data_IF_847993108496
#
_entry.id   IF_847993108496
#
_cell.length_a   1.000
_cell.length_b   1.000
_cell.length_c   1.000
_cell.angle_alpha   90.00
_cell.angle_beta   90.00
_cell.angle_gamma   90.00
#
_symmetry.space_group_name_H-M   'P 1'
#
loop_
_entity.id
_entity.type
_entity.pdbx_description
1 polymer ?
#
# COMPACT_ATOMS: atom_id res chain seq x y z
N UNK A 1 11.59 28.11 16.74
CA UNK A 1 11.21 26.86 15.98
C UNK A 1 12.87 26.62 15.57
N UNK A 2 12.98 25.11 15.23
CA UNK A 2 14.04 24.25 14.93
C UNK A 2 13.68 24.76 13.71
N UNK A 3 14.82 25.08 12.89
CA UNK A 3 14.78 25.23 11.01
C UNK A 3 14.91 23.79 10.75
N UNK A 4 13.88 22.84 9.81
CA UNK A 4 14.33 21.84 9.30
C UNK A 4 14.30 21.70 7.79
N UNK A 5 15.25 21.17 7.19
CA UNK A 5 15.22 21.17 5.83
C UNK A 5 14.18 20.23 5.32
N UNK A 6 13.47 20.30 4.53
CA UNK A 6 12.58 18.90 3.99
C UNK A 6 13.52 18.41 2.70
N UNK A 7 13.64 17.41 2.31
CA UNK A 7 14.85 17.13 0.89
C UNK A 7 13.63 17.15 0.08
N UNK A 8 13.81 17.04 -0.97
CA UNK A 8 12.58 17.10 -2.13
C UNK A 8 12.42 15.55 -2.36
N UNK A 9 12.75 14.81 -2.46
CA UNK A 9 12.40 13.37 -2.69
C UNK A 9 11.41 12.74 -1.46
N UNK A 10 11.94 13.50 0.05
CA UNK A 10 10.04 13.40 0.39
C UNK A 10 9.13 13.78 -0.08
N UNK A 11 8.96 15.04 -0.32
CA UNK A 11 8.09 15.91 -1.03
C UNK A 11 8.00 14.95 -2.15
N UNK A 12 8.52 14.17 -2.64
CA UNK A 12 7.94 13.49 -3.95
C UNK A 12 7.50 12.25 -3.82
N UNK A 13 7.89 11.96 -2.92
CA UNK A 13 7.25 10.38 -2.36
C UNK A 13 6.09 10.43 -1.89
N UNK A 14 5.73 11.75 -0.55
CA UNK A 14 4.54 12.30 -0.13
C UNK A 14 3.53 12.58 -1.23
N UNK A 15 4.27 12.94 -2.12
CA UNK A 15 2.65 13.81 -2.99
C UNK A 15 2.47 12.57 -3.69
N UNK A 16 3.53 11.48 -4.67
CA UNK A 16 2.98 9.77 -4.68
C UNK A 16 1.93 9.31 -4.27
N UNK A 17 2.28 9.13 -2.51
CA UNK A 17 1.35 8.33 -1.49
C UNK A 17 0.00 9.24 -1.87
N UNK A 18 -0.79 10.04 -1.65
CA UNK A 18 -1.41 11.37 -1.55
C UNK A 18 -2.48 11.21 -2.82
N UNK A 19 -1.59 11.15 -3.66
CA UNK A 19 -2.03 11.35 -4.87
C UNK A 19 -2.57 9.78 -5.39
N UNK A 20 -2.49 8.30 -4.66
CA UNK A 20 -2.49 7.10 -5.17
C UNK A 20 -3.68 6.10 -4.99
N UNK A 21 -4.71 6.91 -4.03
CA UNK A 21 -6.46 6.89 -4.04
C UNK A 21 -6.67 7.28 -5.61
N UNK A 22 -6.48 8.92 -5.95
CA UNK A 22 -7.05 9.03 -7.18
C UNK A 22 -6.43 7.91 -8.55
N UNK A 23 -5.08 7.84 -8.47
CA UNK A 23 -4.36 6.90 -9.45
C UNK A 23 -5.31 5.62 -9.58
N UNK A 24 -5.30 5.09 -8.43
CA UNK A 24 -6.38 3.51 -8.27
C UNK A 24 -7.50 3.18 -8.61
N UNK A 25 -8.23 4.54 -8.35
CA UNK A 25 -9.55 4.91 -8.83
C UNK A 25 -9.87 5.04 -10.16
N UNK A 26 -9.03 5.39 -10.91
CA UNK A 26 -8.72 6.34 -12.27
C UNK A 26 -8.16 4.78 -12.86
N UNK A 27 -7.72 4.00 -12.67
CA UNK A 27 -6.54 2.81 -13.01
C UNK A 27 -8.00 1.79 -13.30
N UNK A 28 -8.69 1.97 -12.10
CA UNK A 28 -9.69 0.83 -12.14
C UNK A 28 -10.85 1.38 -12.57
N UNK A 29 -11.48 2.24 -12.91
CA UNK A 29 -12.50 2.59 -13.69
C UNK A 29 -12.85 3.58 -14.70
N UNK A 30 -11.49 4.04 -15.20
CA UNK A 30 -10.95 4.76 -16.29
C UNK A 30 -11.12 6.48 -16.05
N UNK A 31 -11.88 6.43 -14.51
CA UNK A 31 -12.09 8.09 -14.58
C UNK A 31 -12.03 7.93 -12.98
N UNK A 32 -11.39 8.88 -12.15
CA UNK A 32 -11.52 9.41 -10.51
C UNK A 32 -12.49 10.20 -10.35
N UNK A 33 -13.40 9.59 -9.30
CA UNK A 33 -15.02 10.50 -9.35
C UNK A 33 -14.27 10.90 -7.86
N UNK A 34 -13.65 10.45 -6.94
CA UNK A 34 -13.28 11.04 -5.88
C UNK A 34 -11.96 11.83 -5.74
N UNK A 35 -11.10 12.11 -4.37
CA UNK A 35 -10.33 12.31 -4.09
C UNK A 35 -9.82 13.88 -4.09
N UNK A 36 -10.98 14.84 -4.43
CA UNK A 36 -10.40 16.34 -4.47
C UNK A 36 -10.10 16.81 -3.50
N UNK A 37 -10.33 16.11 -1.86
CA UNK A 37 -9.72 16.80 -0.89
C UNK A 37 -8.41 16.01 -0.54
N UNK A 38 -8.05 14.94 -1.30
CA UNK A 38 -6.43 14.69 -1.54
C UNK A 38 -5.84 15.45 -2.03
N UNK A 39 -6.10 16.09 -3.32
CA UNK A 39 -5.30 16.94 -3.95
C UNK A 39 -5.47 18.44 -3.45
N UNK A 40 -6.50 18.59 -2.79
CA UNK A 40 -5.93 20.18 -2.25
C UNK A 40 -5.55 20.16 -0.82
N UNK A 41 -5.57 18.86 -0.36
CA UNK A 41 -4.46 18.79 1.31
C UNK A 41 -2.83 18.95 0.83
N UNK A 42 -2.76 17.97 -0.37
CA UNK A 42 -1.75 18.39 -1.13
C UNK A 42 -1.05 19.60 -1.10
N UNK A 43 -2.16 20.32 -2.34
CA UNK A 43 -1.92 21.78 -2.91
C UNK A 43 -1.76 22.67 -1.45
N UNK A 44 -2.42 22.40 -0.18
CA UNK A 44 -2.23 23.33 0.49
C UNK A 44 -0.85 23.27 1.73
N UNK A 45 -0.68 21.59 1.15
CA UNK A 45 0.75 21.76 2.02
C UNK A 45 2.17 22.18 1.24
N UNK A 46 1.98 21.90 0.30
CA UNK A 46 2.97 22.41 -0.50
C UNK A 46 3.03 24.34 -0.73
N UNK A 47 1.81 25.15 -0.90
CA UNK A 47 1.52 25.87 -0.42
C UNK A 47 2.47 26.74 0.94
N UNK A 48 2.43 25.69 1.86
CA UNK A 48 2.47 26.16 3.12
C UNK A 48 4.29 25.84 2.79
N UNK A 49 4.97 25.06 2.35
CA UNK A 49 6.56 25.19 2.47
C UNK A 49 7.11 26.23 1.96
N UNK A 50 8.47 26.61 2.49
CA UNK A 50 9.33 27.64 2.32
C UNK A 50 8.21 29.07 2.65
N UNK A 51 7.03 28.78 3.29
CA UNK A 51 6.24 30.31 3.77
C UNK A 51 5.85 30.44 2.00
N UNK A 52 5.15 29.59 1.01
CA UNK A 52 4.83 29.89 0.16
C UNK A 52 5.94 30.19 -0.91
N UNK A 53 6.81 30.48 -1.19
CA UNK A 53 7.95 31.23 -1.95
C UNK A 53 8.20 30.22 -2.99
N UNK A 54 9.01 28.97 -2.69
CA UNK A 54 8.68 27.67 -3.55
C UNK A 54 7.97 27.07 -4.35
N UNK A 55 6.67 27.32 -4.16
CA UNK A 55 5.50 26.58 -4.74
C UNK A 55 4.12 27.56 -5.06
N UNK A 56 4.31 28.14 -6.21
CA UNK A 56 3.18 28.55 -6.62
C UNK A 56 1.94 27.44 -7.26
N UNK A 57 1.16 27.56 -7.55
CA UNK A 57 0.02 27.12 -7.83
C UNK A 57 -0.33 26.01 -8.97
N UNK A 58 0.79 26.56 -9.98
CA UNK A 58 0.79 25.90 -11.03
C UNK A 58 1.91 24.73 -11.08
N UNK A 59 2.76 25.08 -10.00
CA UNK A 59 3.86 24.05 -10.09
C UNK A 59 3.53 22.81 -8.77
N UNK A 60 2.43 24.00 -7.90
CA UNK A 60 1.71 22.65 -7.07
C UNK A 60 1.10 22.17 -8.12
N UNK A 61 0.16 21.90 -9.17
CA UNK A 61 -0.54 21.61 -9.63
C UNK A 61 0.14 20.54 -10.38
N UNK A 62 1.04 20.64 -11.00
CA UNK A 62 1.92 20.33 -11.78
C UNK A 62 2.67 18.91 -11.22
N UNK A 63 3.45 19.01 -9.85
CA UNK A 63 3.55 17.93 -9.03
C UNK A 63 2.12 17.06 -8.45
N UNK A 64 1.02 17.44 -8.47
CA UNK A 64 -0.12 16.47 -7.97
C UNK A 64 -0.35 16.06 -9.19
N UNK A 65 0.04 16.23 -11.07
CA UNK A 65 -0.44 15.68 -11.90
C UNK A 65 0.99 14.36 -12.18
N UNK A 66 2.16 14.93 -12.27
CA UNK A 66 3.35 13.95 -11.89
C UNK A 66 2.71 12.95 -10.69
N UNK A 67 2.49 13.39 -9.47
CA UNK A 67 2.59 12.22 -8.66
C UNK A 67 1.32 10.94 -8.93
N UNK A 68 0.54 11.77 -9.35
CA UNK A 68 -0.84 10.87 -9.57
C UNK A 68 -0.49 9.72 -11.03
N UNK A 69 0.12 10.46 -12.04
CA UNK A 69 0.91 9.54 -13.18
C UNK A 69 1.89 8.56 -12.39
N UNK A 70 2.97 9.08 -11.86
CA UNK A 70 3.59 8.18 -11.19
C UNK A 70 3.42 7.10 -10.22
N UNK A 71 2.07 7.45 -9.57
CA UNK A 71 1.23 6.44 -9.15
C UNK A 71 0.71 5.18 -9.57
N UNK A 72 0.07 5.76 -10.64
CA UNK A 72 -0.30 4.70 -11.74
C UNK A 72 0.95 4.24 -12.43
N UNK A 73 1.99 4.54 -12.63
CA UNK A 73 2.80 3.74 -13.16
C UNK A 73 3.29 2.58 -12.29
N UNK A 74 3.36 2.85 -10.58
CA UNK A 74 3.84 1.74 -9.83
C UNK A 74 2.40 0.94 -9.82
N UNK A 75 1.30 0.94 -9.57
CA UNK A 75 -0.25 0.56 -9.57
C UNK A 75 0.06 -0.90 -10.70
N UNK A 76 0.65 -0.67 -12.10
CA UNK A 76 0.69 -1.20 -12.76
C UNK A 76 2.10 -1.97 -12.95
N UNK A 77 2.67 -1.46 -12.64
CA UNK A 77 4.64 -2.06 -12.42
C UNK A 77 4.14 -3.10 -11.08
N UNK A 78 3.38 -3.29 -10.22
CA UNK A 78 3.25 -3.96 -8.93
C UNK A 78 1.39 -4.33 -9.02
N UNK A 79 1.32 -4.55 -9.98
CA UNK A 79 -0.33 -5.30 -10.68
C UNK A 79 -0.51 -6.48 -9.68
N UNK A 80 -0.03 -7.09 -9.61
CA UNK A 80 0.00 -8.58 -8.66
C UNK A 80 -0.35 -8.75 -7.17
N UNK A 81 0.75 -7.47 -6.61
CA UNK A 81 0.68 -6.84 -5.30
C UNK A 81 -0.56 -5.90 -5.16
N UNK A 82 -0.83 -5.33 -5.71
CA UNK A 82 -2.11 -4.91 -5.73
C UNK A 82 -3.20 -5.59 -5.84
N UNK A 83 -3.26 -6.10 -6.57
CA UNK A 83 -4.95 -7.46 -6.60
C UNK A 83 -4.58 -7.65 -5.48
N UNK A 84 -3.51 -8.37 -5.16
CA UNK A 84 -3.71 -9.38 -3.71
C UNK A 84 -3.85 -8.69 -2.28
N UNK A 85 -3.56 -6.84 -2.51
CA UNK A 85 -3.81 -6.21 -1.35
C UNK A 85 -5.46 -6.00 -1.59
N UNK A 86 -6.06 -5.42 -2.71
CA UNK A 86 -7.37 -5.55 -2.48
C UNK A 86 -8.05 -6.27 -2.77
N UNK A 87 -7.66 -7.59 -2.32
CA UNK A 87 -8.69 -9.01 -2.10
C UNK A 87 -8.69 -9.07 -0.88
N UNK A 88 -7.07 -8.78 -0.40
CA UNK A 88 -7.32 -8.90 1.43
C UNK A 88 -8.08 -7.63 1.90
N UNK A 89 -7.78 -6.13 1.64
CA UNK A 89 -9.14 -5.63 2.18
C UNK A 89 -10.62 -5.69 2.03
N UNK A 90 -10.96 -6.34 0.92
CA UNK A 90 -12.28 -6.68 0.29
C UNK A 90 -12.82 -8.06 1.27
N UNK A 91 -11.91 -8.54 1.70
CA UNK A 91 -12.06 -9.80 2.73
C UNK A 91 -12.39 -9.37 4.13
N UNK A 92 -12.15 -8.23 4.64
CA UNK A 92 -11.80 -7.34 5.90
C UNK A 92 -10.39 -7.85 6.94
N UNK A 93 -9.38 -8.30 5.67
CA UNK A 93 -8.19 -8.62 6.15
C UNK A 93 -7.90 -8.11 7.59
N UNK A 94 -6.82 -8.28 8.39
CA UNK A 94 -5.98 -7.32 9.51
C UNK A 94 -5.11 -6.83 8.55
N UNK A 95 -4.71 -5.35 8.88
CA UNK A 95 -3.56 -4.92 8.32
C UNK A 95 -2.05 -5.86 7.85
N UNK A 96 -1.95 -6.51 9.26
CA UNK A 96 -0.83 -7.53 9.20
C UNK A 96 -0.85 -8.66 7.99
N UNK A 97 -1.95 -9.09 7.47
CA UNK A 97 -2.69 -9.82 6.13
C UNK A 97 -2.48 -9.05 5.48
N UNK A 98 -2.74 -8.10 5.15
CA UNK A 98 -2.56 -6.96 3.90
C UNK A 98 -1.24 -6.60 3.62
N UNK A 99 -0.52 -6.59 4.56
CA UNK A 99 1.53 -6.68 4.54
C UNK A 99 1.91 -8.03 3.81
N UNK A 100 1.40 -8.74 4.71
CA UNK A 100 1.70 -10.19 4.14
C UNK A 100 1.63 -10.76 2.56
N UNK A 101 0.29 -10.22 2.15
CA UNK A 101 -0.03 -10.42 1.02
C UNK A 101 0.60 -9.87 0.25
N UNK A 102 1.39 -8.25 -0.03
CA UNK A 102 2.09 -7.40 -0.84
C UNK A 102 3.04 -7.86 -0.95
N UNK A 103 3.85 -8.61 0.30
CA UNK A 103 5.29 -8.93 -0.03
C UNK A 103 5.46 -10.53 -0.40
N UNK A 104 4.52 -11.40 -0.41
CA UNK A 104 3.56 -12.54 -1.04
C UNK A 104 4.15 -12.09 -2.46
N UNK A 105 3.55 -11.21 -2.85
CA UNK A 105 3.72 -10.50 -4.39
C UNK A 105 4.32 -10.05 -4.86
N UNK A 106 5.05 -9.53 -4.27
CA UNK A 106 6.39 -8.42 -4.93
C UNK A 106 7.50 -8.96 -5.78
N UNK A 107 7.31 -8.59 -6.48
CA UNK A 107 8.22 -8.80 -7.83
C UNK A 107 9.70 -9.05 -7.32
N UNK A 108 10.77 -10.05 -7.75
CA UNK A 108 12.15 -10.44 -7.18
C UNK A 108 13.16 -9.44 -7.60
N UNK A 109 12.71 -8.32 -8.53
CA UNK A 109 13.42 -6.99 -8.45
C UNK A 109 12.13 -6.06 -9.28
N UNK A 110 12.25 -4.79 -7.95
CA UNK A 110 11.03 -3.96 -8.48
C UNK A 110 11.79 -2.97 -9.65
N UNK A 111 10.65 -3.02 -10.74
CA UNK A 111 10.81 -2.47 -11.81
C UNK A 111 12.02 -1.33 -12.30
N UNK A 112 11.72 -0.59 -10.80
CA UNK A 112 12.36 1.13 -11.07
C UNK A 112 13.87 0.78 -10.88
N UNK A 113 14.61 -0.34 -9.89
CA UNK A 113 16.18 -0.57 -10.01
C UNK A 113 16.16 -1.89 -11.04
N UNK A 114 15.41 -2.70 -11.88
CA UNK A 114 15.76 -2.92 -12.84
C UNK A 114 16.51 -2.27 -14.03
N UNK A 115 15.61 -0.57 -14.43
CA UNK A 115 16.24 0.04 -15.18
C UNK A 115 17.41 1.32 -14.40
N UNK A 116 17.79 1.24 -13.44
CA UNK A 116 18.66 1.75 -12.57
C UNK A 116 20.10 0.89 -12.82
N UNK A 117 19.80 -0.33 -12.98
CA UNK A 117 21.12 -1.54 -12.81
C UNK A 117 21.27 -2.16 -14.20
N UNK A 118 20.35 -1.16 -15.18
CA UNK A 118 20.76 -2.13 -17.04
C UNK A 118 20.30 -3.05 -17.44
N UNK A 119 19.45 -3.86 -16.47
CA UNK A 119 18.88 -5.45 -16.72
C UNK A 119 17.16 -5.01 -17.28
N UNK A 120 18.30 -4.79 -18.59
CA UNK A 120 16.74 -4.52 -19.76
C UNK A 120 15.01 -5.73 -19.73
N UNK A 121 15.93 -7.06 -19.10
CA UNK A 121 15.05 -8.23 -18.82
C UNK A 121 13.95 -8.00 -17.97
N UNK A 122 14.33 -7.19 -17.33
CA UNK A 122 13.35 -6.76 -15.88
C UNK A 122 12.24 -5.78 -16.35
N UNK A 123 12.57 -5.43 -17.64
CA UNK A 123 11.75 -4.09 -18.28
C UNK A 123 10.88 -4.36 -19.11
N UNK A 124 11.38 -5.79 -19.60
CA UNK A 124 10.05 -6.76 -20.36
C UNK A 124 9.13 -7.03 -19.76
N UNK A 125 9.23 -7.56 -18.79
CA UNK A 125 7.49 -8.13 -17.73
C UNK A 125 6.97 -6.67 -16.86
N UNK A 126 7.89 -5.62 -16.73
CA UNK A 126 6.66 -4.51 -16.37
C UNK A 126 6.23 -3.92 -17.79
N UNK A 127 6.68 -3.98 -19.33
CA UNK A 127 6.31 -3.02 -20.03
C UNK A 127 5.65 -4.05 -20.98
N UNK A 128 5.00 -5.18 -20.52
CA UNK A 128 3.81 -6.46 -21.47
C UNK A 128 3.05 -5.43 -20.42
N UNK A 129 2.98 -5.67 -19.09
CA UNK A 129 1.71 -5.36 -17.88
C UNK A 129 1.45 -3.50 -18.76
N UNK A 130 2.10 -2.84 -18.94
CA UNK A 130 2.08 -1.38 -19.46
C UNK A 130 1.39 -1.17 -21.50
N UNK A 131 1.72 -2.25 -21.94
CA UNK A 131 1.51 -2.78 -23.24
C UNK A 131 -0.22 -3.63 -23.31
N UNK A 132 -0.68 -3.40 -22.63
CA UNK A 132 -1.80 -4.69 -22.47
C UNK A 132 -3.22 -3.57 -22.49
N UNK A 133 -3.56 -2.73 -22.49
CA UNK A 133 -4.45 -1.62 -22.50
C UNK A 133 -5.18 -2.09 -24.17
N UNK A 134 -6.57 -2.05 -24.50
CA UNK A 134 -6.93 -2.50 -25.94
C UNK A 134 -7.00 -1.04 -26.52
N UNK A 135 -5.65 -0.47 -27.24
CA UNK A 135 -6.53 0.10 -28.81
C UNK A 135 -6.94 -1.14 -29.78
N UNK A 136 -7.51 -0.50 -30.56
CA UNK A 136 -8.34 -1.31 -31.23
C UNK A 136 -7.39 -1.68 -32.80
N UNK A 137 -7.55 -3.01 -33.19
CA UNK A 137 -7.52 -3.77 -34.50
C UNK A 137 -6.39 -3.45 -35.36
N UNK A 138 -5.67 -4.74 -35.16
CA UNK A 138 -5.35 -5.13 -37.10
C UNK A 138 -3.86 -5.32 -37.57
N UNK A 139 -3.81 -6.85 -37.86
CA UNK A 139 -2.93 -7.35 -38.82
C UNK A 139 -1.45 -8.00 -38.91
N UNK A 140 -1.67 -9.69 -38.91
CA UNK A 140 -0.35 -10.47 -38.96
C UNK A 140 0.61 -11.15 -38.55
N UNK A 141 0.08 -12.04 -38.19
CA UNK A 141 0.93 -13.43 -38.27
C UNK A 141 2.64 -13.77 -39.33
N UNK A 142 3.26 -14.20 -39.52
CA UNK A 142 4.23 -15.61 -38.32
C UNK A 142 5.50 -15.17 -38.02
N UNK A 143 5.51 -16.68 -36.98
CA UNK A 143 6.64 -17.37 -36.68
C UNK A 143 8.24 -17.28 -35.63
N UNK A 144 8.01 -18.09 -34.86
CA UNK A 144 9.28 -18.81 -34.55
C UNK A 144 10.55 -18.04 -34.03
N UNK A 145 10.82 -18.35 -32.37
CA UNK A 145 11.95 -19.04 -32.05
C UNK A 145 11.70 -19.20 -30.56
N UNK A 146 12.64 -20.42 -30.12
CA UNK A 146 12.87 -20.69 -28.77
C UNK A 146 13.24 -20.06 -27.81
N UNK A 147 12.43 -20.88 -26.91
CA UNK A 147 12.74 -19.95 -24.71
C UNK A 147 13.98 -20.54 -24.83
N UNK A 148 14.81 -20.20 -24.07
CA UNK A 148 16.20 -20.54 -23.14
C UNK A 148 15.06 -20.40 -21.92
N UNK A 149 15.45 -21.28 -20.44
CA UNK A 149 15.15 -21.43 -19.49
C UNK A 149 16.36 -21.48 -18.64
N UNK A 150 16.48 -20.61 -17.74
CA UNK A 150 17.50 -20.39 -16.26
C UNK A 150 17.06 -20.14 -15.11
N UNK A 151 16.86 -21.72 -14.96
CA UNK A 151 16.22 -22.10 -13.81
C UNK A 151 16.88 -21.40 -12.13
N UNK A 152 16.09 -21.16 -11.46
CA UNK A 152 16.49 -20.77 -9.73
C UNK A 152 15.82 -21.94 -9.18
N UNK A 153 16.47 -22.91 -8.52
CA UNK A 153 16.20 -23.80 -7.90
C UNK A 153 14.64 -23.94 -7.14
N UNK A 154 13.85 -24.75 -7.55
CA UNK A 154 12.01 -24.44 -7.22
C UNK A 154 12.27 -24.67 -5.25
N UNK A 155 13.27 -25.59 -4.88
CA UNK A 155 14.03 -26.35 -2.99
C UNK A 155 14.03 -25.04 -2.80
N UNK A 156 14.81 -24.22 -3.42
CA UNK A 156 15.32 -22.62 -2.52
C UNK A 156 14.41 -21.70 -2.17
N UNK A 157 13.32 -21.87 -2.81
CA UNK A 157 12.31 -20.59 -3.40
C UNK A 157 11.10 -21.48 -2.09
N UNK A 158 11.00 -22.63 -2.29
CA UNK A 158 10.10 -23.40 -1.36
C UNK A 158 10.15 -23.35 0.16
N UNK A 159 11.94 -23.23 0.40
CA UNK A 159 12.52 -23.17 1.78
C UNK A 159 12.20 -21.61 2.46
N UNK A 160 12.37 -21.19 1.89
CA UNK A 160 12.01 -19.75 1.97
C UNK A 160 10.59 -18.77 2.16
N UNK A 161 9.82 -20.08 1.70
CA UNK A 161 8.14 -19.97 1.54
C UNK A 161 7.59 -20.57 3.28
N UNK A 162 8.24 -21.67 3.48
CA UNK A 162 8.40 -22.43 4.67
C UNK A 162 8.63 -21.85 5.78
N UNK A 163 9.82 -20.96 5.86
CA UNK A 163 10.13 -20.23 7.09
C UNK A 163 9.49 -19.21 7.13
N UNK A 164 8.92 -18.11 6.14
CA UNK A 164 8.30 -16.79 6.39
C UNK A 164 6.69 -17.78 6.76
N UNK A 165 6.24 -18.65 6.74
CA UNK A 165 4.96 -18.98 7.15
C UNK A 165 4.91 -19.64 8.60
N UNK A 166 6.02 -20.18 8.92
CA UNK A 166 5.94 -20.42 10.25
C UNK A 166 6.30 -19.13 11.12
N UNK A 167 6.42 -18.01 10.72
CA UNK A 167 6.93 -16.60 11.60
C UNK A 167 5.36 -16.20 11.42
N UNK A 168 4.24 -16.49 10.49
CA UNK A 168 2.96 -15.69 10.54
C UNK A 168 2.03 -16.48 11.16
N UNK A 169 2.74 -18.04 11.26
CA UNK A 169 1.84 -18.83 12.37
C UNK A 169 2.31 -18.40 13.85
N UNK A 170 3.47 -17.79 14.13
CA UNK A 170 3.77 -17.52 15.44
C UNK A 170 2.80 -16.40 15.86
N UNK A 171 3.49 -14.84 14.64
CA UNK A 171 2.56 -13.98 15.11
C UNK A 171 0.75 -14.22 14.95
N UNK A 172 0.28 -15.06 14.51
CA UNK A 172 -1.01 -15.36 14.68
C UNK A 172 -1.73 -15.91 15.97
N UNK A 173 -0.39 -16.43 16.40
CA UNK A 173 -0.76 -17.13 17.81
C UNK A 173 -0.45 -16.06 18.99
N UNK A 174 0.38 -15.06 18.59
CA UNK A 174 -0.01 -14.08 19.80
C UNK A 174 -0.82 -12.84 19.22
N UNK A 175 -1.29 -12.55 18.05
CA UNK A 175 -2.35 -11.76 18.27
C UNK A 175 -3.59 -12.44 18.66
N UNK A 176 -3.95 -13.76 18.93
CA UNK A 176 -4.71 -14.36 19.64
C UNK A 176 -4.67 -14.05 21.13
N UNK A 177 -3.13 -13.90 21.51
CA UNK A 177 -3.05 -14.08 22.94
C UNK A 177 -3.95 -12.53 23.11
N UNK A 178 -3.29 -11.87 22.67
CA UNK A 178 -3.84 -10.50 22.78
C UNK A 178 -4.82 -10.05 23.15
N UNK A 179 -5.77 -10.88 21.96
CA UNK A 179 -7.20 -11.06 21.66
C UNK A 179 -8.03 -11.19 23.12
N UNK A 180 -7.28 -12.37 23.50
CA UNK A 180 -8.06 -12.61 24.34
C UNK A 180 -7.95 -12.30 25.99
N UNK A 181 -6.94 -11.45 26.22
CA UNK A 181 -6.00 -10.24 27.10
C UNK A 181 -7.04 -9.24 27.34
N UNK A 182 -7.45 -8.99 25.92
CA UNK A 182 -8.64 -7.94 25.74
C UNK A 182 -9.66 -8.11 26.38
N UNK A 183 -10.45 -9.35 26.26
CA UNK A 183 -11.58 -9.63 26.58
C UNK A 183 -11.44 -9.52 28.11
N UNK A 184 -10.71 -10.74 28.63
CA UNK A 184 -10.31 -10.44 29.99
C UNK A 184 -10.56 -8.84 31.00
N UNK A 185 -9.39 -8.21 30.23
CA UNK A 185 -9.79 -6.77 30.96
C UNK A 185 -11.03 -6.05 30.58
N UNK A 186 -11.40 -6.04 29.30
CA UNK A 186 -13.23 -6.20 29.23
C UNK A 186 -13.90 -6.36 30.82
N UNK A 187 -13.82 -7.85 30.67
CA UNK A 187 -14.71 -8.21 31.88
C UNK A 187 -14.52 -7.89 33.75
N UNK A 188 -13.47 -7.45 33.63
CA UNK A 188 -12.74 -7.15 34.66
C UNK A 188 -12.90 -6.07 34.74
N UNK A 189 -13.28 -5.22 34.05
CA UNK A 189 -13.85 -3.69 33.72
C UNK A 189 -15.38 -3.51 34.27
N UNK A 190 -16.16 -3.99 33.25
CA UNK A 190 -17.85 -4.39 34.01
C UNK A 190 -17.77 -4.63 35.45
N UNK A 191 -17.29 -5.98 35.38
CA UNK A 191 -17.21 -6.41 37.34
C UNK A 191 -16.43 -5.03 38.08
N UNK A 192 -16.01 -4.29 37.54
CA UNK A 192 -15.41 -3.17 38.55
C UNK A 192 -16.76 -2.22 38.70
N UNK A 193 -17.33 -2.17 37.53
CA UNK A 193 -18.58 -1.03 37.30
C UNK A 193 -19.41 -1.55 38.20
N UNK A 194 -20.11 -2.91 38.16
CA UNK A 194 -21.23 -3.41 38.87
C UNK A 194 -20.84 -3.08 40.35
N UNK A 195 -19.55 -3.51 40.80
CA UNK A 195 -19.02 -3.11 42.29
C UNK A 195 -19.72 -1.40 42.44
N UNK A 196 -19.13 -0.71 41.93
CA UNK A 196 -18.83 0.30 41.94
C UNK A 196 -20.75 1.34 42.34
N UNK A 197 -21.60 0.32 41.77
CA UNK A 197 -23.22 0.77 41.40
C UNK A 197 -23.86 0.15 42.42
N UNK A 198 -22.66 -1.21 43.02
CA UNK A 198 -23.84 -1.55 44.01
C UNK A 198 -23.51 -1.03 45.41
N UNK A 199 -22.33 -0.44 45.50
CA UNK A 199 -21.84 0.08 46.67
C UNK A 199 -22.02 1.82 46.67
N UNK A 200 -22.18 2.38 45.20
CA UNK A 200 -23.24 4.00 45.30
C UNK A 200 -24.69 3.69 45.72
N UNK A 201 -25.37 2.36 45.74
CA UNK A 201 -26.78 1.96 46.29
C UNK A 201 -26.96 1.48 47.35
N UNK A 202 -25.48 1.40 48.16
CA UNK A 202 -25.33 0.97 50.03
C UNK A 202 -24.85 2.35 50.33
N UNK A 203 -24.61 3.25 50.27
CA UNK A 203 -24.30 4.15 50.37
C UNK A 203 -25.28 5.25 50.52
N UNK A 204 -26.74 5.16 49.15
CA UNK A 204 -27.70 6.43 49.46
C UNK A 204 -28.84 5.46 50.45
N UNK A 205 -28.44 4.15 50.25
CA UNK A 205 -29.55 3.24 51.60
C UNK A 205 -29.21 3.84 53.02
N UNK A 206 -27.81 4.49 53.58
CA UNK A 206 -27.12 4.57 54.64
C UNK A 206 -27.51 6.30 55.03
N UNK A 207 -28.21 7.05 54.14
CA UNK A 207 -28.59 8.26 54.14
C UNK A 207 -29.90 8.47 54.21
#
# INVERSE_FOLDING_TARGET
MRKGVLPRSLVDKYSVIVMAGIAAEAEANGRAEGGRADEEALLRLLASLDRGSSWDLGRARNQARWAASSAVLLIRAHRDSYNALCDALASGASIGKCIAAIEANLPPTPPFKAVQSGNVAGIAAGAEALAAAPASQQVASPAGAAVPTAGVSAEAAAAAVAAKRGRVETAERSEAAVLERKQQVQQELEAIQRRLAENAEKVQRLQ
#
